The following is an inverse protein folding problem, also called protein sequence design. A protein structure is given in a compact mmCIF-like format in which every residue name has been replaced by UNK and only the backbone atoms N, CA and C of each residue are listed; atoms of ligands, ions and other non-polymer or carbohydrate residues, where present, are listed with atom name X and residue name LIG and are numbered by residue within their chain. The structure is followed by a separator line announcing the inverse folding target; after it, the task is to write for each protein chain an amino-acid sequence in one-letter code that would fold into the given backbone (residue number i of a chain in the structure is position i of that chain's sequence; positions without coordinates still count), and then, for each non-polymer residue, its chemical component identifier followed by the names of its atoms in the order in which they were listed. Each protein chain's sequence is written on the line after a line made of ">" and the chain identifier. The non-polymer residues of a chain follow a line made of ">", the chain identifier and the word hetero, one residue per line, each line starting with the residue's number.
data_IF_679589916794
#
_entry.id   IF_679589916794
#
_cell.length_a   1.000
_cell.length_b   1.000
_cell.length_c   1.000
_cell.angle_alpha   90.00
_cell.angle_beta   90.00
_cell.angle_gamma   90.00
#
_symmetry.space_group_name_H-M   'P 1'
#
loop_
_entity.id
_entity.type
_entity.pdbx_description
1 polymer ?
#
# COMPACT_ATOMS: atom_id res chain seq x y z
N UNK A 1 -0.55 36.51 -56.48
CA UNK A 1 0.25 35.38 -56.74
C UNK A 1 1.70 35.78 -56.29
N UNK A 2 2.21 36.42 -54.91
CA UNK A 2 3.57 36.49 -54.69
C UNK A 2 3.99 35.95 -53.19
N UNK A 3 3.16 35.07 -52.96
CA UNK A 3 3.45 34.66 -51.38
C UNK A 3 3.90 33.22 -51.46
N UNK A 4 4.42 32.16 -51.94
CA UNK A 4 4.80 31.40 -51.98
C UNK A 4 6.35 31.22 -52.32
N UNK A 5 6.78 31.93 -52.55
CA UNK A 5 8.49 31.74 -52.17
C UNK A 5 8.79 32.12 -51.75
N UNK A 6 8.06 33.25 -50.31
CA UNK A 6 8.84 33.24 -49.30
C UNK A 6 9.26 32.36 -47.98
N UNK A 7 8.05 31.69 -48.25
CA UNK A 7 7.84 30.97 -47.27
C UNK A 7 9.26 29.61 -47.12
N UNK A 8 9.82 29.28 -48.60
CA UNK A 8 10.96 28.22 -48.50
C UNK A 8 12.36 28.88 -48.10
N UNK A 9 12.82 30.21 -48.56
CA UNK A 9 13.60 30.67 -47.99
C UNK A 9 13.70 30.59 -46.59
N UNK A 10 13.21 31.13 -45.75
CA UNK A 10 13.07 30.81 -44.06
C UNK A 10 13.32 29.89 -43.35
N UNK A 11 12.67 28.08 -43.90
CA UNK A 11 12.67 27.08 -43.70
C UNK A 11 14.66 26.51 -43.96
N UNK A 12 15.22 27.10 -44.86
CA UNK A 12 16.12 26.75 -45.12
C UNK A 12 17.25 27.26 -44.20
N UNK A 13 17.14 28.35 -43.61
CA UNK A 13 17.87 29.09 -43.06
C UNK A 13 17.70 28.86 -41.50
N UNK A 14 16.58 28.49 -41.22
CA UNK A 14 16.23 27.91 -39.59
C UNK A 14 16.96 26.47 -39.30
N UNK A 15 17.29 25.25 -40.67
CA UNK A 15 18.30 24.34 -40.35
C UNK A 15 19.53 23.87 -40.21
N UNK A 16 20.18 25.36 -40.85
CA UNK A 16 21.67 25.74 -40.78
C UNK A 16 21.88 25.95 -39.39
N UNK A 17 21.19 26.49 -38.58
CA UNK A 17 21.36 26.89 -36.89
C UNK A 17 21.43 25.86 -35.82
N UNK A 18 20.64 24.74 -36.24
CA UNK A 18 20.91 23.59 -34.84
C UNK A 18 21.87 22.54 -35.40
N UNK A 19 22.55 22.96 -36.37
CA UNK A 19 24.05 21.66 -36.53
C UNK A 19 25.21 22.44 -35.28
N UNK A 20 25.25 23.22 -35.09
CA UNK A 20 26.59 24.17 -34.43
C UNK A 20 25.73 23.91 -33.00
N UNK A 21 24.68 24.26 -32.49
CA UNK A 21 24.43 23.66 -30.92
C UNK A 21 24.88 21.94 -30.49
N UNK A 22 24.16 21.24 -31.67
CA UNK A 22 24.58 19.67 -31.35
C UNK A 22 25.89 19.94 -30.61
N UNK A 23 27.01 20.36 -31.15
CA UNK A 23 28.29 20.06 -30.72
C UNK A 23 28.63 20.19 -29.43
N UNK A 24 28.12 21.70 -28.92
CA UNK A 24 28.49 21.80 -27.51
C UNK A 24 27.81 20.88 -26.63
N UNK A 25 26.69 20.00 -26.77
CA UNK A 25 26.13 19.05 -25.81
C UNK A 25 26.90 17.73 -25.89
N UNK A 26 27.62 17.68 -26.83
CA UNK A 26 27.97 15.95 -27.51
C UNK A 26 29.72 16.17 -26.80
N UNK A 27 30.00 17.54 -26.45
CA UNK A 27 31.68 17.54 -25.46
C UNK A 27 31.16 17.92 -24.45
N UNK A 28 29.84 18.41 -23.69
CA UNK A 28 29.45 18.18 -22.42
C UNK A 28 28.98 16.73 -21.64
N UNK A 29 28.92 16.26 -22.87
CA UNK A 29 28.76 14.04 -22.58
C UNK A 29 29.96 13.59 -22.69
N UNK A 30 31.11 14.04 -23.38
CA UNK A 30 32.22 13.44 -23.64
C UNK A 30 32.82 13.43 -21.67
N UNK A 31 32.80 15.17 -21.10
CA UNK A 31 33.64 15.48 -20.07
C UNK A 31 32.46 14.59 -18.95
N UNK A 32 31.13 14.72 -19.08
CA UNK A 32 30.62 13.96 -18.02
C UNK A 32 31.06 12.31 -18.30
N UNK A 33 31.09 12.13 -19.19
CA UNK A 33 31.48 10.28 -19.32
C UNK A 33 32.93 10.09 -18.85
N UNK A 34 33.96 11.31 -19.06
CA UNK A 34 35.26 11.30 -18.53
C UNK A 34 35.05 11.20 -17.04
N UNK A 35 34.15 12.28 -16.40
CA UNK A 35 33.85 12.38 -15.11
C UNK A 35 33.60 10.99 -14.63
N UNK A 36 32.36 10.27 -15.04
CA UNK A 36 31.78 9.03 -14.61
C UNK A 36 32.58 7.96 -14.30
N UNK A 37 33.99 8.09 -15.75
CA UNK A 37 35.23 6.67 -15.50
C UNK A 37 35.97 7.00 -14.82
N UNK A 38 36.53 8.49 -14.20
CA UNK A 38 37.47 8.60 -13.07
C UNK A 38 36.98 8.53 -11.76
N UNK A 39 35.60 9.09 -11.93
CA UNK A 39 34.77 8.71 -10.46
C UNK A 39 34.20 7.37 -10.11
N UNK A 40 34.18 6.26 -11.28
CA UNK A 40 34.06 4.45 -11.30
C UNK A 40 35.44 4.18 -11.17
N UNK A 41 36.75 5.54 -11.44
CA UNK A 41 37.88 4.15 -11.15
C UNK A 41 38.37 4.88 -9.88
N UNK A 42 38.35 5.95 -9.45
CA UNK A 42 37.99 6.77 -7.92
C UNK A 42 37.47 6.19 -6.72
N UNK A 43 36.00 5.46 -7.54
CA UNK A 43 35.43 4.24 -6.27
C UNK A 43 36.34 3.34 -5.78
N UNK A 44 36.66 3.15 -4.59
CA UNK A 44 37.13 1.83 -4.39
C UNK A 44 36.48 1.02 -4.75
N UNK A 45 36.45 -0.23 -5.37
CA UNK A 45 36.17 -1.81 -5.74
C UNK A 45 35.27 -1.85 -4.84
N UNK A 46 33.45 -1.97 -4.64
CA UNK A 46 33.07 -2.17 -3.39
C UNK A 46 33.75 -3.79 -3.64
N UNK A 47 34.35 -4.43 -2.46
CA UNK A 47 35.21 -5.18 -2.47
C UNK A 47 34.62 -6.36 -3.06
N UNK A 48 34.93 -7.61 -4.12
CA UNK A 48 34.40 -8.64 -4.50
C UNK A 48 33.40 -9.15 -4.11
N UNK A 49 31.84 -8.87 -4.26
CA UNK A 49 31.23 -9.25 -3.97
C UNK A 49 31.40 -11.07 -3.91
N UNK A 50 31.52 -11.81 -2.42
CA UNK A 50 31.46 -12.65 -2.56
C UNK A 50 30.37 -13.65 -3.16
N UNK A 51 30.53 -14.72 -3.87
CA UNK A 51 29.61 -15.38 -5.09
C UNK A 51 29.57 -16.23 -4.55
N UNK A 52 28.26 -17.30 -4.19
CA UNK A 52 28.37 -18.65 -3.31
C UNK A 52 29.49 -19.84 -3.67
N UNK A 53 29.44 -19.91 -4.74
CA UNK A 53 30.85 -20.45 -5.56
C UNK A 53 32.34 -20.02 -4.71
N UNK A 54 32.07 -18.96 -4.91
CA UNK A 54 34.03 -18.26 -4.39
C UNK A 54 33.59 -18.01 -2.86
N UNK A 55 32.86 -18.53 -2.23
CA UNK A 55 32.15 -18.83 -0.48
C UNK A 55 32.64 -19.87 -0.29
N UNK A 56 31.96 -20.69 -1.11
CA UNK A 56 32.40 -22.07 -1.14
C UNK A 56 34.30 -22.95 -1.20
N UNK A 57 34.55 -22.12 -2.37
CA UNK A 57 36.17 -22.22 -2.44
C UNK A 57 36.85 -21.79 -1.23
N UNK A 58 36.46 -20.66 -0.81
CA UNK A 58 37.62 -20.31 0.17
C UNK A 58 37.31 -20.86 1.65
N UNK A 59 35.80 -21.28 1.85
CA UNK A 59 36.01 -22.53 3.21
C UNK A 59 36.96 -23.48 2.67
N UNK A 60 36.48 -23.99 1.88
CA UNK A 60 37.40 -25.62 1.38
C UNK A 60 38.87 -25.27 1.33
N UNK A 61 39.68 -23.99 0.69
CA UNK A 61 40.59 -23.48 0.84
C UNK A 61 41.88 -23.44 2.46
N UNK A 62 40.49 -22.81 3.35
CA UNK A 62 40.69 -22.47 4.11
C UNK A 62 40.64 -23.44 5.35
N UNK A 63 40.11 -24.64 5.30
CA UNK A 63 39.86 -26.09 5.78
C UNK A 63 40.61 -26.65 6.43
N UNK A 64 42.27 -26.39 5.91
CA UNK A 64 43.16 -27.39 6.34
C UNK A 64 44.41 -26.02 6.85
N UNK A 65 43.93 -24.76 6.88
CA UNK A 65 45.15 -23.87 7.79
C UNK A 65 45.60 -24.11 8.90
N UNK A 66 46.09 -23.26 9.59
CA UNK A 66 46.28 -23.28 10.66
C UNK A 66 46.20 -21.74 10.83
N UNK A 67 45.35 -21.10 12.23
CA UNK A 67 45.18 -20.03 12.77
C UNK A 67 45.89 -18.41 11.90
N UNK A 68 47.61 -19.04 11.78
CA UNK A 68 47.94 -17.86 11.74
C UNK A 68 47.76 -17.71 10.48
N UNK A 69 47.88 -18.80 9.50
CA UNK A 69 47.83 -18.75 7.77
C UNK A 69 46.20 -18.24 7.40
N UNK A 70 45.79 -18.46 8.18
CA UNK A 70 43.60 -18.87 7.73
C UNK A 70 44.09 -16.93 7.99
N UNK A 71 44.60 -16.10 9.14
CA UNK A 71 44.42 -14.97 9.45
C UNK A 71 45.37 -13.59 8.24
N UNK A 72 46.50 -14.51 8.12
CA UNK A 72 46.95 -13.83 6.86
C UNK A 72 46.00 -14.07 5.54
N UNK A 73 45.83 -14.95 5.55
CA UNK A 73 44.75 -15.32 4.28
C UNK A 73 43.66 -14.58 3.85
N UNK A 74 42.97 -14.33 4.92
CA UNK A 74 41.69 -13.65 5.31
C UNK A 74 42.14 -11.87 4.93
N UNK A 75 43.27 -11.58 5.43
CA UNK A 75 44.32 -10.06 5.44
C UNK A 75 44.28 -9.61 3.90
N UNK A 76 44.63 -10.88 3.05
CA UNK A 76 45.21 -10.72 1.82
C UNK A 76 43.61 -10.98 0.39
N UNK A 77 42.35 -11.73 1.38
CA UNK A 77 41.42 -11.64 0.69
C UNK A 77 40.00 -10.98 0.48
N UNK A 78 40.67 -10.05 1.56
CA UNK A 78 39.44 -9.61 2.02
C UNK A 78 37.93 -9.93 3.15
N UNK A 79 38.18 -11.10 3.41
CA UNK A 79 37.53 -11.82 4.44
C UNK A 79 38.22 -11.46 5.80
N UNK A 80 37.13 -11.81 7.00
CA UNK A 80 37.17 -12.13 8.15
C UNK A 80 37.39 -13.53 8.73
N UNK A 81 37.68 -14.03 9.60
CA UNK A 81 37.93 -15.43 10.17
C UNK A 81 36.32 -15.72 10.76
N UNK A 82 35.87 -14.50 11.13
CA UNK A 82 34.14 -14.76 11.51
C UNK A 82 33.62 -14.91 10.43
N UNK A 83 33.56 -14.45 9.14
CA UNK A 83 32.58 -15.41 8.25
C UNK A 83 33.16 -16.16 7.31
N UNK A 84 33.92 -16.78 7.25
CA UNK A 84 34.52 -18.05 6.68
C UNK A 84 33.87 -19.07 7.84
N UNK A 85 33.73 -18.67 8.77
CA UNK A 85 33.23 -19.80 10.00
C UNK A 85 31.65 -19.66 10.18
N UNK A 86 31.03 -18.26 9.57
CA UNK A 86 29.64 -18.65 9.19
C UNK A 86 29.65 -19.46 8.19
N UNK A 87 30.17 -19.04 7.06
CA UNK A 87 29.67 -19.84 5.74
C UNK A 87 30.06 -21.31 5.51
N UNK A 88 31.06 -21.49 6.42
CA UNK A 88 30.83 -23.11 6.86
C UNK A 88 29.66 -23.91 7.81
N UNK A 89 29.66 -22.78 8.90
CA UNK A 89 28.50 -23.79 9.70
C UNK A 89 27.07 -23.45 8.36
N UNK A 90 26.94 -22.31 7.73
CA UNK A 90 25.73 -22.72 6.55
C UNK A 90 25.72 -23.61 5.26
N UNK A 91 26.50 -24.00 5.26
CA UNK A 91 27.54 -25.12 4.36
C UNK A 91 26.94 -26.38 5.00
N UNK A 92 27.39 -26.74 6.42
CA UNK A 92 26.98 -27.81 7.04
C UNK A 92 25.71 -27.93 7.12
N UNK A 93 24.78 -27.08 8.10
CA UNK A 93 23.42 -27.30 8.03
C UNK A 93 22.94 -27.22 6.58
N UNK A 94 23.33 -26.91 5.28
CA UNK A 94 22.80 -26.46 4.16
C UNK A 94 22.68 -28.36 4.02
N UNK A 95 23.95 -29.18 4.06
CA UNK A 95 24.07 -30.40 3.82
C UNK A 95 23.76 -31.09 5.42
N UNK A 96 23.43 -30.82 5.87
CA UNK A 96 22.67 -31.75 6.94
C UNK A 96 21.07 -32.76 6.22
N UNK A 97 21.20 -33.34 6.49
CA UNK A 97 19.71 -34.31 5.61
C UNK A 97 18.71 -33.27 6.14
N UNK A 98 17.93 -32.74 4.80
CA UNK A 98 16.40 -32.58 5.06
C UNK A 98 15.45 -33.36 5.20
N UNK A 99 15.91 -34.57 5.33
CA UNK A 99 14.35 -35.13 4.93
C UNK A 99 13.71 -35.15 7.04
N UNK A 100 14.36 -34.45 7.91
CA UNK A 100 13.63 -34.11 9.46
C UNK A 100 12.87 -32.55 9.47
N UNK A 101 13.09 -31.84 8.33
CA UNK A 101 12.05 -30.66 8.39
C UNK A 101 11.49 -30.55 6.63
N UNK A 102 11.49 -31.37 5.54
CA UNK A 102 10.33 -31.22 4.88
C UNK A 102 9.43 -31.86 4.95
N UNK A 103 8.65 -31.06 5.00
CA UNK A 103 6.47 -31.34 5.86
C UNK A 103 6.59 -32.36 4.55
N UNK A 104 5.96 -33.20 4.48
CA UNK A 104 5.31 -34.40 3.43
C UNK A 104 4.68 -33.78 2.76
N UNK A 105 4.38 -33.77 1.36
CA UNK A 105 4.16 -32.79 -0.41
C UNK A 105 2.31 -32.98 0.78
N UNK A 106 2.35 -34.07 1.13
CA UNK A 106 0.88 -34.41 1.86
C UNK A 106 0.14 -33.65 2.85
N UNK A 107 0.89 -32.72 3.75
CA UNK A 107 1.05 -31.80 4.87
C UNK A 107 1.14 -30.77 4.07
N UNK A 108 1.93 -30.18 3.29
CA UNK A 108 2.15 -28.75 2.50
C UNK A 108 0.72 -28.77 1.75
N UNK A 109 0.03 -29.89 1.25
CA UNK A 109 -1.10 -29.55 0.38
C UNK A 109 -2.10 -29.20 1.21
N UNK A 110 -2.42 -30.08 2.22
CA UNK A 110 -3.38 -30.13 3.34
C UNK A 110 -3.09 -28.48 4.05
N UNK A 111 -2.05 -28.23 4.33
CA UNK A 111 -1.89 -27.01 4.95
C UNK A 111 -2.40 -25.54 3.69
N UNK A 112 -2.15 -25.77 2.96
CA UNK A 112 -2.17 -25.16 1.62
C UNK A 112 -4.09 -24.80 1.13
N UNK A 113 -4.35 -26.05 1.54
CA UNK A 113 -5.82 -25.96 1.71
C UNK A 113 -6.30 -24.73 2.72
N UNK A 114 -6.08 -25.61 3.93
CA UNK A 114 -6.32 -25.03 5.27
C UNK A 114 -5.98 -23.12 5.10
N UNK A 115 -5.16 -22.83 4.77
CA UNK A 115 -4.59 -21.34 4.15
C UNK A 115 -5.61 -20.85 3.24
N UNK A 116 -5.95 -21.23 2.16
CA UNK A 116 -7.18 -20.88 1.48
C UNK A 116 -8.14 -20.92 1.54
N UNK A 117 -9.19 -22.02 2.48
CA UNK A 117 -10.06 -21.65 2.99
C UNK A 117 -10.53 -20.84 4.48
N UNK A 118 -9.03 -20.25 5.31
CA UNK A 118 -8.88 -19.39 6.08
C UNK A 118 -9.22 -18.03 5.51
N UNK A 119 -8.10 -17.94 4.49
CA UNK A 119 -8.55 -16.46 3.26
C UNK A 119 -10.18 -16.10 3.11
N UNK A 120 -10.55 -17.31 2.63
CA UNK A 120 -11.90 -17.15 2.11
C UNK A 120 -12.84 -17.05 3.36
N UNK A 121 -13.10 -16.83 4.52
CA UNK A 121 -13.36 -16.91 5.80
C UNK A 121 -13.29 -15.56 6.17
N UNK A 122 -11.87 -15.18 6.39
CA UNK A 122 -11.41 -13.80 6.69
C UNK A 122 -11.86 -12.65 5.92
N UNK A 123 -11.81 -12.81 4.35
CA UNK A 123 -12.41 -11.76 3.49
C UNK A 123 -14.13 -12.19 3.15
N UNK A 124 -14.46 -12.83 4.05
CA UNK A 124 -15.97 -13.15 3.88
C UNK A 124 -16.32 -12.14 5.62
N UNK A 125 -15.38 -12.75 6.43
CA UNK A 125 -15.92 -11.87 7.74
C UNK A 125 -15.60 -10.10 7.25
N UNK A 126 -14.54 -9.83 6.86
CA UNK A 126 -14.05 -8.61 6.61
C UNK A 126 -15.06 -7.73 5.99
N UNK A 127 -16.02 -8.78 4.42
CA UNK A 127 -16.94 -7.97 4.01
C UNK A 127 -18.12 -7.82 4.86
N UNK A 128 -18.67 -8.33 5.80
CA UNK A 128 -19.85 -8.89 6.78
C UNK A 128 -19.03 -7.56 7.52
N UNK A 129 -18.07 -6.94 8.16
CA UNK A 129 -17.55 -6.02 8.62
C UNK A 129 -17.44 -4.81 7.88
N UNK A 130 -17.45 -4.69 7.02
CA UNK A 130 -17.64 -3.27 6.01
C UNK A 130 -18.61 -3.22 5.49
N UNK A 131 -19.85 -4.22 4.95
CA UNK A 131 -21.40 -3.87 5.40
C UNK A 131 -21.95 -2.66 6.60
N UNK A 132 -21.19 -3.68 8.01
CA UNK A 132 -21.92 -3.08 9.11
C UNK A 132 -21.42 -1.60 9.25
N UNK A 133 -20.07 -1.22 9.03
CA UNK A 133 -19.63 0.04 9.13
C UNK A 133 -20.39 0.84 7.91
N UNK A 134 -20.77 0.30 6.73
CA UNK A 134 -21.48 0.82 6.21
C UNK A 134 -22.83 1.15 6.54
N UNK A 135 -23.57 0.51 7.06
CA UNK A 135 -24.97 0.70 7.85
C UNK A 135 -24.45 1.96 9.24
N UNK A 136 -23.58 1.80 9.68
CA UNK A 136 -23.49 2.85 10.59
C UNK A 136 -22.56 3.87 10.41
N UNK A 137 -22.08 3.99 9.18
CA UNK A 137 -21.15 5.35 8.77
C UNK A 137 -22.29 6.48 7.93
N UNK A 138 -23.89 5.78 7.44
CA UNK A 138 -25.03 5.88 6.85
C UNK A 138 -25.63 7.59 7.88
N UNK A 139 -24.47 8.81 8.11
CA UNK A 139 -25.27 9.79 9.15
C UNK A 139 -26.80 9.61 9.87
N UNK A 140 -26.63 10.22 11.20
CA UNK A 140 -27.43 10.56 12.11
C UNK A 140 -29.06 10.54 10.72
N UNK A 141 -29.75 9.51 11.37
CA UNK A 141 -31.10 9.58 10.55
C UNK A 141 -31.92 10.63 11.36
N UNK A 142 -32.44 11.97 10.62
CA UNK A 142 -33.58 12.67 11.11
C UNK A 142 -34.80 12.16 10.91
N UNK A 143 -35.61 12.26 11.46
CA UNK A 143 -37.12 12.18 11.79
C UNK A 143 -38.29 12.97 10.29
N UNK A 144 -39.22 12.57 9.99
CA UNK A 144 -40.01 13.62 9.59
C UNK A 144 -40.09 14.54 9.83
N UNK A 145 -40.66 14.45 11.00
CA UNK A 145 -41.03 15.79 12.18
C UNK A 145 -39.88 16.78 12.31
N UNK A 146 -38.83 16.26 12.87
CA UNK A 146 -37.23 16.93 12.79
C UNK A 146 -37.21 17.45 11.40
N UNK A 147 -36.88 17.05 10.31
CA UNK A 147 -36.98 17.77 9.14
C UNK A 147 -37.76 19.32 8.68
N UNK A 148 -38.85 18.77 9.26
CA UNK A 148 -39.90 19.46 8.72
C UNK A 148 -39.62 21.04 9.92
N UNK A 149 -39.63 20.86 11.39
CA UNK A 149 -39.18 21.94 11.88
C UNK A 149 -38.10 22.45 11.32
N UNK A 150 -36.73 21.63 11.30
CA UNK A 150 -35.54 22.24 11.67
C UNK A 150 -35.87 23.12 10.09
N UNK A 151 -36.22 22.27 8.62
CA UNK A 151 -36.79 23.46 7.11
C UNK A 151 -37.40 24.63 7.36
N UNK A 152 -38.35 24.66 8.95
CA UNK A 152 -39.49 25.66 9.07
C UNK A 152 -38.41 27.36 9.81
N UNK A 153 -37.76 26.27 10.81
CA UNK A 153 -36.79 27.02 11.47
C UNK A 153 -36.33 27.79 10.56
N UNK A 154 -35.27 27.16 9.55
CA UNK A 154 -34.37 27.29 8.50
C UNK A 154 -34.78 28.47 7.78
N UNK A 155 -35.88 28.44 7.38
CA UNK A 155 -36.52 28.85 6.43
C UNK A 155 -37.14 30.76 7.06
N UNK A 156 -37.60 30.33 8.28
CA UNK A 156 -37.83 31.57 9.08
C UNK A 156 -36.10 32.77 9.31
N UNK A 157 -35.57 31.78 10.05
CA UNK A 157 -33.94 32.71 9.97
C UNK A 157 -33.47 33.24 8.50
N UNK A 158 -33.97 32.55 6.92
CA UNK A 158 -33.43 33.18 6.45
C UNK A 158 -34.57 34.28 6.01
N UNK A 159 -35.58 33.92 5.80
CA UNK A 159 -36.41 35.51 5.54
C UNK A 159 -35.90 36.89 6.59
N UNK A 160 -35.76 36.20 7.78
CA UNK A 160 -35.22 37.39 8.60
C UNK A 160 -33.63 37.83 8.30
N UNK A 161 -33.10 37.48 7.22
CA UNK A 161 -31.94 37.72 6.48
C UNK A 161 -30.44 37.12 6.75
N UNK A 162 -30.79 36.21 7.62
CA UNK A 162 -29.71 34.60 7.35
C UNK A 162 -29.48 34.54 6.41
N UNK A 163 -27.70 34.38 6.04
CA UNK A 163 -27.46 33.78 4.83
C UNK A 163 -28.19 31.99 5.03
N UNK A 164 -28.34 30.98 4.27
CA UNK A 164 -29.04 29.69 4.19
C UNK A 164 -28.03 28.90 4.60
N UNK A 165 -26.41 28.94 4.32
CA UNK A 165 -25.22 27.98 4.77
C UNK A 165 -25.32 28.41 6.18
N UNK A 166 -25.40 29.59 6.87
CA UNK A 166 -25.30 29.60 8.30
C UNK A 166 -26.12 29.51 9.26
N UNK A 167 -28.01 29.51 8.99
CA UNK A 167 -28.70 28.65 9.05
C UNK A 167 -28.52 27.22 9.52
N UNK A 168 -28.44 26.92 8.14
CA UNK A 168 -28.18 25.36 8.71
C UNK A 168 -26.90 24.84 9.07
N UNK A 169 -25.87 25.21 9.67
CA UNK A 169 -24.69 25.58 10.20
C UNK A 169 -25.05 25.34 11.32
N UNK A 170 -25.97 26.32 12.07
CA UNK A 170 -26.34 26.29 13.23
C UNK A 170 -27.42 25.46 14.05
N UNK A 171 -27.82 24.61 13.13
CA UNK A 171 -28.73 23.90 13.37
C UNK A 171 -28.27 22.52 12.88
N UNK A 172 -27.32 22.16 13.01
CA UNK A 172 -25.75 21.26 12.71
C UNK A 172 -26.48 20.50 11.47
N UNK A 173 -26.83 21.03 10.27
CA UNK A 173 -26.75 20.16 9.05
C UNK A 173 -26.04 20.74 8.14
N UNK A 174 -25.37 20.05 6.88
CA UNK A 174 -25.37 20.60 5.62
C UNK A 174 -26.29 21.10 5.00
N UNK A 175 -25.80 22.77 4.38
CA UNK A 175 -26.76 22.98 2.90
C UNK A 175 -27.46 21.98 2.05
N UNK A 176 -26.60 21.58 1.23
CA UNK A 176 -27.13 20.09 0.36
C UNK A 176 -27.86 19.42 1.07
N UNK A 177 -28.18 18.89 2.26
CA UNK A 177 -28.98 18.19 3.24
C UNK A 177 -30.55 18.76 2.83
N UNK A 178 -30.57 20.10 3.22
CA UNK A 178 -31.64 20.94 3.13
C UNK A 178 -32.36 20.57 1.69
N UNK A 179 -31.25 21.49 0.74
CA UNK A 179 -31.11 21.33 -0.27
C UNK A 179 -32.52 19.87 -0.66
N UNK A 180 -31.40 18.79 -0.48
CA UNK A 180 -31.80 17.31 -0.91
C UNK A 180 -33.40 16.73 -0.54
N UNK A 181 -33.59 18.07 0.84
CA UNK A 181 -35.01 17.41 1.71
C UNK A 181 -36.02 18.14 0.59
N UNK A 182 -35.70 19.62 -0.19
CA UNK A 182 -36.34 19.89 -0.90
C UNK A 182 -37.09 19.30 -1.63
N UNK A 183 -35.86 18.84 -2.60
CA UNK A 183 -36.00 18.59 -3.99
C UNK A 183 -36.73 17.10 -3.69
N UNK A 184 -36.43 15.91 -3.47
CA UNK A 184 -36.78 14.58 -3.16
C UNK A 184 -37.45 14.29 -2.58
N UNK A 185 -38.39 14.97 -2.00
CA UNK A 185 -40.04 14.79 -0.88
C UNK A 185 -39.63 14.48 -0.02
N UNK A 186 -38.29 14.58 1.04
CA UNK A 186 -37.77 14.43 2.24
C UNK A 186 -38.42 15.27 3.13
N UNK A 187 -39.10 16.25 3.08
CA UNK A 187 -39.87 16.76 3.97
C UNK A 187 -41.34 16.34 4.13
N UNK A 188 -41.94 15.46 3.04
CA UNK A 188 -43.02 14.52 2.95
C UNK A 188 -43.33 13.12 3.10
N UNK A 189 -42.19 12.41 3.00
CA UNK A 189 -42.20 10.87 2.66
C UNK A 189 -41.11 10.68 3.89
N UNK A 190 -40.21 11.77 4.34
CA UNK A 190 -39.35 11.10 5.25
C UNK A 190 -38.07 10.85 5.06
N UNK A 191 -37.59 10.06 6.49
CA UNK A 191 -36.81 9.32 5.71
C UNK A 191 -36.70 7.39 5.28
N UNK A 192 -36.27 6.94 3.98
CA UNK A 192 -36.98 5.73 3.20
C UNK A 192 -35.91 5.01 3.84
N UNK A 193 -35.12 4.90 5.08
CA UNK A 193 -33.86 3.86 5.37
C UNK A 193 -34.76 2.52 6.05
N UNK A 194 -36.39 3.10 6.83
CA UNK A 194 -36.61 2.19 7.89
C UNK A 194 -37.46 1.13 6.96
N UNK A 195 -38.35 1.57 5.29
CA UNK A 195 -39.06 0.86 4.65
C UNK A 195 -38.13 0.48 3.84
N UNK A 196 -37.00 0.68 3.32
CA UNK A 196 -36.08 0.03 2.63
C UNK A 196 -36.06 -1.46 3.12
N UNK A 197 -36.17 -2.24 1.82
CA UNK A 197 -36.60 -4.19 2.14
C UNK A 197 -34.75 -4.33 1.84
N UNK A 198 -34.18 -4.39 3.00
CA UNK A 198 -32.68 -5.31 3.18
C UNK A 198 -32.61 -6.40 3.12
N UNK A 199 -32.38 -7.49 2.20
CA UNK A 199 -32.11 -8.53 2.12
C UNK A 199 -31.09 -9.34 2.41
N UNK A 200 -30.72 -10.56 3.14
CA UNK A 200 -29.53 -10.80 4.19
C UNK A 200 -28.51 -10.99 3.19
N UNK A 201 -27.13 -10.31 2.99
CA UNK A 201 -26.45 -10.54 2.03
C UNK A 201 -25.75 -12.01 1.99
N UNK A 202 -25.33 -12.58 1.20
CA UNK A 202 -25.12 -13.96 1.56
C UNK A 202 -23.97 -14.31 2.04
N UNK A 203 -23.05 -13.35 2.57
CA UNK A 203 -22.05 -13.28 3.41
C UNK A 203 -22.13 -12.72 4.69
N UNK A 204 -23.77 -13.05 5.46
CA UNK A 204 -23.70 -12.50 6.22
C UNK A 204 -23.07 -13.15 7.73
N UNK A 205 -22.84 -12.75 8.72
CA UNK A 205 -22.67 -13.86 9.57
C UNK A 205 -24.10 -14.89 10.11
N UNK A 206 -24.09 -16.05 10.46
CA UNK A 206 -25.10 -16.91 11.00
C UNK A 206 -24.84 -17.03 12.48
N UNK A 207 -26.76 -17.05 12.49
CA UNK A 207 -27.07 -16.94 14.28
C UNK A 207 -26.24 -17.71 15.02
N UNK A 208 -24.76 -18.51 14.71
CA UNK A 208 -23.83 -19.05 15.45
C UNK A 208 -22.49 -18.53 15.18
N UNK A 209 -22.64 -17.91 14.42
CA UNK A 209 -20.67 -17.20 14.50
C UNK A 209 -21.28 -16.25 15.34
N UNK A 210 -22.84 -15.28 15.33
CA UNK A 210 -22.74 -13.80 16.22
C UNK A 210 -22.94 -14.54 17.56
N UNK A 211 -23.19 -15.58 17.81
CA UNK A 211 -23.58 -16.26 19.37
C UNK A 211 -21.55 -16.15 19.88
N UNK A 212 -21.17 -16.99 19.18
CA UNK A 212 -19.34 -17.27 19.31
C UNK A 212 -18.98 -15.74 19.35
N UNK A 213 -19.17 -14.56 18.25
CA UNK A 213 -18.20 -13.33 18.76
C UNK A 213 -19.00 -12.88 20.05
N UNK A 214 -19.88 -12.90 20.38
CA UNK A 214 -20.89 -12.49 21.63
C UNK A 214 -20.19 -12.85 23.31
N UNK A 215 -19.90 -14.35 22.65
CA UNK A 215 -19.65 -15.05 23.77
C UNK A 215 -17.79 -14.48 23.94
N UNK A 216 -17.21 -14.47 23.06
CA UNK A 216 -15.58 -14.12 22.68
C UNK A 216 -15.64 -12.44 23.72
N UNK A 217 -16.14 -11.77 23.16
CA UNK A 217 -16.26 -10.28 23.31
C UNK A 217 -16.41 -9.70 24.80
N UNK A 218 -17.26 -11.37 25.20
CA UNK A 218 -17.67 -11.03 27.11
C UNK A 218 -16.93 -11.51 28.13
N UNK A 219 -15.52 -12.33 27.69
CA UNK A 219 -14.53 -12.89 28.24
C UNK A 219 -14.01 -12.49 29.00
N UNK A 220 -13.70 -12.67 30.18
CA UNK A 220 -13.29 -11.70 30.94
C UNK A 220 -11.71 -10.75 30.45
N UNK A 221 -11.30 -11.66 29.76
CA UNK A 221 -10.11 -10.78 28.88
C UNK A 221 -10.28 -9.51 28.88
N UNK A 222 -11.17 -9.53 28.22
CA UNK A 222 -11.72 -8.12 26.95
C UNK A 222 -12.79 -7.08 28.34
N UNK A 223 -12.74 -7.55 29.69
CA UNK A 223 -14.09 -6.67 30.22
C UNK A 223 -13.37 -5.38 30.65
N UNK A 224 -12.01 -5.26 30.72
CA UNK A 224 -11.56 -3.79 30.47
C UNK A 224 -10.98 -2.94 29.51
N UNK A 225 -11.48 -3.05 28.17
CA UNK A 225 -11.04 -2.56 26.93
C UNK A 225 -12.58 -2.01 26.99
N UNK A 226 -12.39 0.00 25.90
CA UNK A 226 -13.67 0.10 26.15
C UNK A 226 -14.27 0.11 24.89
N UNK A 227 -15.19 0.24 24.36
CA UNK A 227 -15.50 -0.55 22.91
C UNK A 227 -14.64 0.65 22.53
N UNK A 228 -14.13 0.59 21.04
CA UNK A 228 -13.60 0.97 20.31
C UNK A 228 -15.12 1.84 18.93
#
# INVERSE_FOLDING_TARGET
>A
MKDKLGSIRTDIQRQSGSAVAAAGERSDRRGTLERWREQARSRPARGRAWTAAGRLEAVVTTAAMNEAELSAWCRSHGVYPQDLAKWRASATTALAAPEELRASPQATRADRKRIKELERELLRKDRALAETAALLGRGRMIGLEDRQCLSQEIGVAHAAGARLHQACEVVGIDLRTLQRWKAQEGLTAGDRRPHAVRPLPSHALSDSERAEIVRVANEPRFAAVPPA
#
